data_IF_616216526422
#
_entry.id   IF_616216526422
#
_cell.length_a   1.000
_cell.length_b   1.000
_cell.length_c   1.000
_cell.angle_alpha   90.00
_cell.angle_beta   90.00
_cell.angle_gamma   90.00
#
_symmetry.space_group_name_H-M   'P 1'
#
loop_
_entity.id
_entity.type
_entity.pdbx_description
1 polymer ?
#
# COMPACT_ATOMS: atom_id res chain seq x y z
N UNK A 1 -17.80 -9.36 5.59
CA UNK A 1 -17.80 -9.13 3.78
C UNK A 1 -16.26 -9.04 3.40
N UNK A 2 -15.19 -8.71 4.29
CA UNK A 2 -13.59 -9.04 3.84
C UNK A 2 -13.06 -10.30 4.10
N UNK A 3 -13.73 -11.16 5.39
CA UNK A 3 -13.25 -11.85 5.25
C UNK A 3 -14.05 -13.18 4.76
N UNK A 4 -14.88 -13.00 4.03
CA UNK A 4 -15.47 -13.89 3.26
C UNK A 4 -14.92 -13.55 1.90
N UNK A 5 -14.36 -12.69 1.36
CA UNK A 5 -13.33 -12.24 0.16
C UNK A 5 -12.13 -13.11 -0.26
N UNK A 6 -12.09 -13.84 -1.05
CA UNK A 6 -11.15 -14.74 -1.38
C UNK A 6 -9.94 -14.06 -2.13
N UNK A 7 -10.33 -12.62 -2.67
CA UNK A 7 -8.78 -12.13 -2.93
C UNK A 7 -8.61 -11.34 -1.94
N UNK A 8 -9.01 -11.14 -0.73
CA UNK A 8 -8.05 -10.72 0.58
C UNK A 8 -7.66 -11.81 0.74
N UNK A 9 -7.94 -12.74 1.34
CA UNK A 9 -7.62 -14.40 1.48
C UNK A 9 -6.36 -14.36 0.43
N UNK A 10 -6.34 -14.33 -0.93
CA UNK A 10 -5.31 -14.58 -1.49
C UNK A 10 -4.00 -13.48 -1.55
N UNK A 11 -4.57 -12.25 -1.50
CA UNK A 11 -3.41 -11.10 -1.09
C UNK A 11 -2.80 -11.88 0.52
N UNK A 12 -3.30 -11.90 1.59
CA UNK A 12 -2.57 -12.38 2.60
C UNK A 12 -1.85 -13.69 2.30
N UNK A 13 -2.30 -14.63 1.86
CA UNK A 13 -1.68 -16.08 1.55
C UNK A 13 -0.37 -15.88 0.17
N UNK A 14 -0.68 -14.40 -0.19
CA UNK A 14 0.66 -13.94 -1.12
C UNK A 14 1.98 -13.87 -0.45
N UNK A 15 1.58 -12.75 0.76
CA UNK A 15 2.50 -12.38 1.41
C UNK A 15 3.09 -13.28 2.26
N UNK A 16 2.03 -14.15 2.75
CA UNK A 16 2.76 -15.50 3.68
C UNK A 16 3.83 -16.04 2.55
N UNK A 17 3.65 -16.68 1.85
CA UNK A 17 4.54 -17.85 0.70
C UNK A 17 5.29 -17.25 -0.15
N UNK A 18 5.06 -15.79 -0.66
CA UNK A 18 6.30 -15.44 -1.79
C UNK A 18 7.94 -15.28 -1.37
N UNK A 19 7.60 -14.72 -0.49
CA UNK A 19 9.04 -14.99 0.36
C UNK A 19 9.76 -15.83 1.27
N UNK A 20 9.80 -17.18 1.86
CA UNK A 20 9.69 -17.76 2.63
C UNK A 20 11.31 -17.85 3.28
N UNK A 21 12.50 -17.36 2.64
CA UNK A 21 13.88 -17.18 2.84
C UNK A 21 14.13 -15.96 3.44
N UNK A 22 13.06 -15.07 3.80
CA UNK A 22 13.59 -13.19 4.23
C UNK A 22 12.80 -13.42 5.63
N UNK A 23 14.00 -12.95 6.69
CA UNK A 23 13.54 -13.06 8.29
C UNK A 23 12.71 -11.94 8.97
N UNK A 24 12.17 -10.96 8.17
CA UNK A 24 11.64 -10.32 8.25
C UNK A 24 10.32 -9.79 7.58
N UNK A 25 9.03 -10.06 8.04
CA UNK A 25 7.93 -10.71 6.51
C UNK A 25 7.09 -9.49 7.24
N UNK A 26 6.90 -9.07 8.22
CA UNK A 26 6.55 -7.83 8.33
C UNK A 26 7.03 -7.21 9.58
N UNK A 27 6.61 -5.89 9.46
CA UNK A 27 7.75 -5.04 10.25
C UNK A 27 6.32 -3.81 10.45
N UNK A 28 5.68 -4.23 12.00
CA UNK A 28 4.76 -2.73 12.20
C UNK A 28 5.39 -1.76 12.94
N UNK A 29 5.88 -0.53 12.34
CA UNK A 29 6.18 0.37 13.18
C UNK A 29 5.40 1.91 13.65
N UNK A 30 5.19 2.02 15.02
CA UNK A 30 4.47 2.47 15.41
C UNK A 30 2.95 2.67 15.44
N UNK A 31 2.38 1.17 15.37
CA UNK A 31 1.48 0.97 14.86
C UNK A 31 0.69 1.94 13.53
N UNK A 32 1.28 2.66 12.89
CA UNK A 32 1.13 3.24 11.75
C UNK A 32 1.04 2.56 10.79
N UNK A 33 2.59 1.96 9.86
CA UNK A 33 3.30 1.73 9.38
C UNK A 33 3.02 -0.22 9.67
N UNK A 34 3.10 -0.58 8.43
CA UNK A 34 3.41 -2.34 8.18
C UNK A 34 4.22 -2.49 7.50
N UNK A 35 5.19 -2.57 7.16
CA UNK A 35 5.97 -2.66 6.01
C UNK A 35 6.63 -4.96 5.96
N UNK A 36 5.79 -5.09 4.58
CA UNK A 36 6.08 -6.78 4.15
C UNK A 36 7.90 -6.80 4.82
N UNK A 37 8.64 -6.39 3.63
CA UNK A 37 10.00 -6.94 3.96
C UNK A 37 11.10 -5.97 4.19
N UNK A 38 11.63 -5.36 5.18
CA UNK A 38 12.74 -4.65 4.93
C UNK A 38 14.45 -5.14 5.58
N UNK A 39 14.94 -4.76 4.14
CA UNK A 39 16.50 -5.12 3.86
C UNK A 39 17.18 -4.36 4.86
N UNK A 40 18.56 -4.22 4.32
CA UNK A 40 19.52 -3.20 5.04
C UNK A 40 19.26 -1.97 4.25
N UNK A 41 18.97 -1.60 2.66
CA UNK A 41 19.09 -0.80 2.45
C UNK A 41 17.64 -0.14 1.50
N UNK A 42 17.00 -0.74 1.84
CA UNK A 42 15.84 -1.12 1.09
C UNK A 42 14.17 -1.36 1.82
N UNK A 43 13.51 -1.05 1.41
CA UNK A 43 11.68 -1.87 1.82
C UNK A 43 11.04 -2.23 0.96
N UNK A 44 10.77 -3.60 0.77
CA UNK A 44 9.82 -4.18 -0.21
C UNK A 44 7.74 -4.46 0.17
N UNK A 45 7.35 -4.50 -0.83
CA UNK A 45 6.25 -4.45 -0.76
C UNK A 45 5.39 -5.66 -1.62
N UNK A 46 4.65 -6.60 -1.26
CA UNK A 46 4.25 -7.90 -2.14
C UNK A 46 3.01 -7.44 -2.80
N UNK A 47 2.64 -7.13 -4.00
CA UNK A 47 1.23 -7.08 -4.38
C UNK A 47 0.65 -8.18 -5.68
N UNK A 48 -0.79 -8.53 -4.79
CA UNK A 48 -1.21 -9.63 -6.16
C UNK A 48 -0.91 -9.23 -7.87
N UNK A 49 -1.05 -7.63 -8.16
CA UNK A 49 -1.55 -7.32 -9.10
C UNK A 49 -1.17 -5.51 -9.24
N UNK A 50 -0.15 -4.81 -10.32
CA UNK A 50 -0.32 -3.66 -10.68
C UNK A 50 -1.63 -2.74 -11.09
N UNK A 51 -2.92 -3.35 -11.29
CA UNK A 51 -4.00 -2.55 -11.29
C UNK A 51 -4.65 -1.20 -10.72
N UNK A 52 -4.02 -1.12 -9.69
CA UNK A 52 -3.88 -0.02 -8.47
C UNK A 52 -2.13 0.21 -8.73
N UNK A 53 -1.18 0.48 -9.37
CA UNK A 53 -0.17 0.34 -9.15
C UNK A 53 0.55 2.14 -8.65
N UNK A 54 -0.69 3.25 -8.77
CA UNK A 54 -0.66 4.45 -7.97
C UNK A 54 -0.61 4.33 -7.13
N UNK A 55 -1.45 3.73 -6.60
CA UNK A 55 -2.00 3.58 -5.13
C UNK A 55 -0.95 2.75 -4.14
N UNK A 56 -0.42 1.73 -5.31
CA UNK A 56 1.04 0.76 -4.62
C UNK A 56 2.22 1.54 -4.32
N UNK A 57 2.42 2.72 -5.43
CA UNK A 57 3.23 3.55 -5.15
C UNK A 57 3.00 4.66 -4.12
N UNK A 58 1.81 5.27 -3.84
CA UNK A 58 1.91 6.30 -2.84
C UNK A 58 1.97 5.47 -1.24
N UNK A 59 1.64 4.44 -1.66
CA UNK A 59 1.97 3.55 0.42
C UNK A 59 3.42 3.30 -0.12
N UNK A 60 4.60 2.82 -0.49
CA UNK A 60 5.57 3.20 -0.48
C UNK A 60 6.44 3.89 -0.32
N UNK A 61 5.54 5.63 -1.01
CA UNK A 61 6.13 6.81 -0.92
C UNK A 61 6.43 6.80 0.60
N UNK A 62 4.96 6.72 0.89
CA UNK A 62 4.81 7.42 2.10
C UNK A 62 5.32 6.48 3.16
N UNK A 63 5.96 5.13 3.11
CA UNK A 63 6.98 4.93 3.84
C UNK A 63 7.90 5.12 4.24
N UNK A 64 8.50 5.54 3.10
CA UNK A 64 10.03 5.91 2.96
C UNK A 64 9.85 7.25 3.54
N UNK A 65 8.90 8.28 3.45
CA UNK A 65 8.82 9.72 3.47
C UNK A 65 8.59 9.64 5.32
N UNK A 66 7.79 8.53 6.07
CA UNK A 66 7.88 8.64 7.11
C UNK A 66 8.96 8.11 7.99
N UNK A 67 10.07 6.99 7.23
CA UNK A 67 10.92 6.69 7.61
C UNK A 67 12.41 7.71 7.02
N UNK A 68 12.58 8.35 6.62
CA UNK A 68 12.97 9.86 6.04
C UNK A 68 12.68 10.64 7.94
N UNK A 69 11.37 10.73 7.82
CA UNK A 69 11.26 11.53 9.21
C UNK A 69 11.94 11.12 10.89
N UNK A 70 12.11 9.49 10.37
CA UNK A 70 12.62 9.07 11.71
C UNK A 70 14.31 9.04 11.79
N UNK A 71 14.96 9.69 10.51
CA UNK A 71 16.28 10.07 10.07
C UNK A 71 16.71 8.70 9.51
N UNK A 72 15.94 7.88 8.95
CA UNK A 72 16.39 6.57 8.18
C UNK A 72 15.98 6.69 6.56
N UNK A 73 17.00 6.43 5.67
CA UNK A 73 16.80 6.58 4.24
C UNK A 73 17.16 5.26 3.96
N UNK A 74 16.20 5.06 2.99
CA UNK A 74 15.94 3.37 2.30
C UNK A 74 15.36 3.86 0.91
N UNK A 75 15.65 2.83 -0.10
CA UNK A 75 15.05 2.69 -1.52
C UNK A 75 13.59 1.56 -1.21
N UNK A 76 12.42 2.34 -1.95
CA UNK A 76 11.11 1.59 -1.66
C UNK A 76 11.15 0.50 -3.03
N UNK A 77 10.60 -0.84 -2.93
CA UNK A 77 10.36 -1.67 -4.31
C UNK A 77 9.13 -2.23 -3.78
N UNK A 78 8.16 -2.46 -4.92
CA UNK A 78 6.77 -2.91 -5.44
C UNK A 78 7.52 -4.43 -6.19
N UNK A 79 6.81 -5.65 -5.32
CA UNK A 79 7.16 -7.01 -6.35
C UNK A 79 5.91 -7.34 -7.15
N UNK A 80 5.29 -7.72 -7.69
CA UNK A 80 4.36 -8.16 -8.52
C UNK A 80 4.59 -9.78 -9.00
N UNK A 81 4.81 -10.42 -7.73
CA UNK A 81 5.43 -12.02 -8.32
C UNK A 81 4.32 -12.87 -9.44
N UNK A 82 3.06 -12.62 -9.59
CA UNK A 82 1.96 -12.73 -10.67
C UNK A 82 2.64 -12.55 -11.69
N UNK A 83 3.52 -11.71 -11.81
CA UNK A 83 3.55 -10.21 -13.49
C UNK A 83 4.99 -10.77 -13.23
N UNK A 84 5.89 -11.47 -12.58
CA UNK A 84 7.53 -11.31 -12.62
C UNK A 84 8.00 -9.90 -12.85
N UNK A 85 7.04 -9.30 -11.87
CA UNK A 85 7.43 -7.66 -11.89
C UNK A 85 7.99 -6.96 -10.84
N UNK A 86 9.42 -6.02 -10.82
CA UNK A 86 9.63 -5.56 -9.89
C UNK A 86 9.40 -3.96 -10.14
N UNK A 87 9.24 -3.11 -8.93
CA UNK A 87 9.17 -1.51 -9.66
C UNK A 87 10.03 -0.99 -8.61
N UNK A 88 11.09 -0.30 -8.51
CA UNK A 88 11.93 0.56 -7.70
C UNK A 88 11.76 1.99 -7.41
N UNK A 89 11.08 2.19 -6.10
CA UNK A 89 10.51 3.60 -5.78
C UNK A 89 11.55 3.96 -5.21
N UNK A 90 11.70 5.73 -5.47
CA UNK A 90 12.81 6.56 -4.45
C UNK A 90 11.75 7.88 -4.53
N UNK A 91 12.39 8.37 -3.07
CA UNK A 91 11.34 9.41 -2.39
C UNK A 91 12.54 10.86 -3.02
N UNK A 92 11.91 11.10 -4.01
CA UNK A 92 12.11 12.53 -4.59
C UNK A 92 11.47 13.93 -4.06
N UNK A 93 12.37 14.99 -3.62
CA UNK A 93 11.59 16.09 -3.26
C UNK A 93 10.12 16.54 -3.92
N UNK A 94 9.91 15.23 -5.25
CA UNK A 94 8.42 16.01 -5.99
C UNK A 94 7.65 14.79 -5.20
N UNK A 95 8.37 13.61 -5.23
CA UNK A 95 7.53 12.40 -4.20
C UNK A 95 7.12 13.05 -2.76
N UNK A 96 7.78 13.47 -3.01
CA UNK A 96 7.58 13.77 -0.82
C UNK A 96 6.35 14.83 -1.39
N UNK A 97 6.50 16.14 -1.89
CA UNK A 97 5.45 17.02 -2.43
C UNK A 97 4.31 15.92 -1.94
N UNK A 98 3.64 15.02 -3.36
CA UNK A 98 3.24 14.04 -3.60
C UNK A 98 2.51 13.91 -2.32
N UNK A 99 3.40 12.92 -1.50
CA UNK A 99 2.87 12.36 -0.21
C UNK A 99 2.12 13.56 0.96
N UNK A 100 2.47 14.42 0.65
CA UNK A 100 2.29 15.91 1.47
C UNK A 100 0.85 16.15 1.01
N UNK A 101 1.02 16.13 -0.03
CA UNK A 101 -0.70 16.88 -1.02
C UNK A 101 -1.37 14.97 -0.71
N UNK A 102 -0.83 14.04 -0.79
CA UNK A 102 -2.43 12.65 -0.34
C UNK A 102 -2.60 12.92 0.80
N UNK A 103 -1.61 13.25 1.67
CA UNK A 103 -1.76 13.72 3.05
C UNK A 103 -2.95 14.60 3.37
N UNK A 104 -3.02 15.69 2.84
CA UNK A 104 -4.19 16.87 2.87
C UNK A 104 -5.43 16.72 2.15
N UNK A 105 -5.25 15.36 1.37
CA UNK A 105 -6.64 15.28 0.85
C UNK A 105 -7.46 14.29 1.84
N UNK A 106 -6.50 12.91 2.43
CA UNK A 106 -7.16 12.74 3.63
C UNK A 106 -8.06 13.24 4.28
N UNK A 107 -6.76 13.90 4.72
CA UNK A 107 -7.59 15.06 5.91
C UNK A 107 -8.93 15.96 5.38
N UNK A 108 -8.99 16.22 4.63
CA UNK A 108 -9.97 16.88 4.01
C UNK A 108 -11.23 15.97 3.91
N UNK A 109 -10.69 14.86 3.36
CA UNK A 109 -12.01 13.89 3.48
C UNK A 109 -12.02 13.62 4.73
N UNK A 110 -11.73 13.40 5.77
CA UNK A 110 -11.69 13.50 7.11
C UNK A 110 -12.66 13.92 7.87
N UNK A 111 -12.77 15.54 7.47
CA UNK A 111 -13.59 16.65 8.15
C UNK A 111 -14.59 17.07 7.29
N UNK A 112 -15.35 16.08 6.53
CA UNK A 112 -16.48 16.08 5.82
C UNK A 112 -17.69 15.63 6.89
N UNK A 113 -18.59 16.22 6.70
CA UNK A 113 -19.60 16.24 7.34
C UNK A 113 -20.28 14.84 6.99
N UNK A 114 -20.19 14.49 5.88
CA UNK A 114 -21.07 12.95 5.56
C UNK A 114 -19.90 12.88 4.45
N UNK A 115 -19.89 11.30 4.01
CA UNK A 115 -18.43 10.82 3.12
C UNK A 115 -18.89 11.10 1.81
N UNK A 116 -17.85 11.52 0.80
CA UNK A 116 -17.80 11.60 -0.31
C UNK A 116 -18.87 11.12 -1.36
N UNK A 117 -19.33 11.91 -2.04
CA UNK A 117 -20.35 11.13 -3.51
C UNK A 117 -19.87 9.52 -4.08
N UNK A 118 -20.87 8.80 -4.05
CA UNK A 118 -20.19 6.92 -4.31
C UNK A 118 -19.68 7.73 -6.06
N UNK A 119 -18.86 7.21 -6.30
CA UNK A 119 -18.57 6.91 -7.89
C UNK A 119 -17.71 5.36 -7.92
N UNK A 120 -19.02 5.29 -9.03
CA UNK A 120 -18.56 3.54 -9.44
C UNK A 120 -16.81 3.60 -10.06
N UNK A 121 -16.26 3.24 -9.41
CA UNK A 121 -14.63 2.53 -9.97
C UNK A 121 -14.64 1.31 -10.69
N UNK A 122 -13.49 0.85 -11.75
CA UNK A 122 -13.21 -0.30 -12.01
C UNK A 122 -12.92 -1.46 -11.11
N UNK A 123 -12.16 -1.04 -10.28
CA UNK A 123 -12.16 -2.00 -8.94
C UNK A 123 -13.29 -2.33 -8.21
N UNK A 124 -14.26 -1.87 -8.06
CA UNK A 124 -15.58 -1.87 -7.23
C UNK A 124 -16.39 -2.67 -7.09
N UNK A 125 -16.44 -3.29 -7.98
CA UNK A 125 -17.31 -4.40 -8.65
C UNK A 125 -16.84 -6.39 -8.42
N UNK A 126 -15.64 -5.93 -7.92
CA UNK A 126 -14.61 -6.92 -7.23
C UNK A 126 -14.08 -6.60 -5.63
N UNK A 127 -14.49 -5.38 -5.06
CA UNK A 127 -14.75 -4.90 -3.62
C UNK A 127 -14.94 -5.50 -2.61
N UNK A 128 -14.01 -5.62 -1.50
CA UNK A 128 -14.95 -7.04 -0.35
C UNK A 128 -16.23 -5.97 0.11
N UNK A 129 -15.77 -4.28 -0.20
CA UNK A 129 -17.43 -3.70 0.59
C UNK A 129 -18.58 -3.40 -0.60
N UNK A 130 -18.03 -4.15 -1.70
CA UNK A 130 -19.42 -3.75 -3.00
C UNK A 130 -20.32 -3.79 -2.65
N UNK A 131 -21.09 -4.61 -1.43
CA UNK A 131 -22.71 -4.83 -1.23
C UNK A 131 -23.00 -3.82 -0.23
N UNK A 132 -22.21 -3.34 0.82
CA UNK A 132 -21.83 -2.10 1.54
C UNK A 132 -22.32 -0.83 1.09
N UNK A 133 -21.25 -0.62 -0.40
CA UNK A 133 -21.83 0.61 -0.85
C UNK A 133 -23.05 0.85 -2.00
N UNK A 134 -23.30 -0.77 -2.50
CA UNK A 134 -24.20 -0.60 -3.47
C UNK A 134 -25.46 -1.49 -3.28
N UNK A 135 -24.98 -1.89 -1.87
CA UNK A 135 -26.50 -3.07 -1.63
C UNK A 135 -27.94 -2.52 -1.17
#
# INVERSE_FOLDING_TARGET
MESKSDKVLMGKLLGDYSYPAESKKELLIDNLINIDIVGDDQIREVKYSNRLANADRIQILYYLYYLKQLGIEKQGIINYPKMRKREEITLTPEAEKEVEEALLKVQKILMMENPPELERKPYCSKCAYFEFCWG
#
